data_IF_072301186051
#
_entry.id   IF_072301186051
#
_cell.length_a   1.000
_cell.length_b   1.000
_cell.length_c   1.000
_cell.angle_alpha   90.00
_cell.angle_beta   90.00
_cell.angle_gamma   90.00
#
_symmetry.space_group_name_H-M   'P 1'
#
loop_
_entity.id
_entity.type
_entity.pdbx_description
1 polymer ?
#
# COMPACT_ATOMS: atom_id res chain seq x y z
N UNK A 1 -15.33 14.71 -6.96
CA UNK A 1 -13.83 14.62 -6.67
C UNK A 1 -13.60 14.63 -5.25
N UNK A 2 -12.52 14.07 -5.56
CA UNK A 2 -12.04 13.49 -4.17
C UNK A 2 -10.50 14.10 -4.23
N UNK A 3 -10.74 15.11 -3.05
CA UNK A 3 -9.41 15.74 -2.71
C UNK A 3 -8.53 14.97 -2.33
N UNK A 4 -8.72 13.76 -1.58
CA UNK A 4 -7.44 12.58 -1.29
C UNK A 4 -6.89 12.78 -2.46
N UNK A 5 -7.45 12.09 -3.96
CA UNK A 5 -6.68 11.66 -5.24
C UNK A 5 -6.06 13.08 -5.75
N UNK A 6 -6.31 14.29 -5.29
CA UNK A 6 -5.79 15.42 -5.57
C UNK A 6 -4.03 15.05 -4.97
N UNK A 7 -4.33 15.15 -3.83
CA UNK A 7 -3.08 15.06 -2.60
C UNK A 7 -2.30 13.60 -3.27
N UNK A 8 -2.63 13.07 -3.42
CA UNK A 8 -1.61 12.01 -3.92
C UNK A 8 -0.46 12.21 -4.61
N UNK A 9 0.87 11.97 -4.19
CA UNK A 9 1.59 11.52 -4.65
C UNK A 9 2.37 11.19 -5.64
N UNK A 10 1.42 9.46 -5.50
CA UNK A 10 1.36 8.20 -6.66
C UNK A 10 0.35 7.72 -6.84
N UNK A 11 0.24 7.11 -8.22
CA UNK A 11 -0.52 6.87 -9.01
C UNK A 11 -0.84 5.59 -8.38
N UNK A 12 -2.55 5.28 -7.68
CA UNK A 12 -2.94 4.10 -7.31
C UNK A 12 -3.63 3.17 -8.51
N UNK A 13 -3.44 1.68 -8.09
CA UNK A 13 -4.01 1.17 -9.28
C UNK A 13 -5.25 0.57 -8.96
N UNK A 14 -6.01 -0.10 -9.27
CA UNK A 14 -6.91 -0.92 -8.63
C UNK A 14 -6.83 -1.99 -8.86
N UNK A 15 -6.54 -3.08 -7.85
CA UNK A 15 -6.39 -4.63 -8.39
C UNK A 15 -7.34 -5.66 -8.57
N UNK A 16 -6.79 -6.62 -9.35
CA UNK A 16 -8.01 -7.59 -9.51
C UNK A 16 -8.19 -8.26 -8.27
N UNK A 17 -8.81 -9.07 -8.38
CA UNK A 17 -9.46 -9.12 -7.01
C UNK A 17 -7.68 -10.39 -6.60
N UNK A 18 -7.62 -10.69 -5.47
CA UNK A 18 -7.13 -11.84 -4.91
C UNK A 18 -5.93 -11.56 -4.27
N UNK A 19 -5.54 -10.41 -4.01
CA UNK A 19 -4.43 -9.69 -3.40
C UNK A 19 -4.46 -9.84 -2.16
N UNK A 20 -3.83 -10.52 -1.78
CA UNK A 20 -3.78 -10.42 0.02
C UNK A 20 -2.92 -9.73 0.60
N UNK A 21 -3.01 -9.11 1.46
CA UNK A 21 -1.94 -8.88 2.70
C UNK A 21 -2.21 -8.71 4.68
N UNK A 22 -1.28 -9.18 5.05
CA UNK A 22 -1.24 -9.54 6.18
C UNK A 22 -0.91 -8.36 7.29
N UNK A 23 -1.86 -7.64 8.20
CA UNK A 23 -1.35 -6.35 9.09
C UNK A 23 -1.56 -6.82 10.30
N UNK A 24 -0.88 -5.76 11.09
CA UNK A 24 -0.85 -5.91 12.80
C UNK A 24 -0.40 -4.92 12.86
N UNK A 25 -1.15 -4.08 13.73
CA UNK A 25 -1.31 -3.03 14.20
C UNK A 25 -1.23 -3.30 16.27
N UNK A 26 -2.59 -2.80 17.26
CA UNK A 26 -1.95 -3.42 18.40
C UNK A 26 -2.57 -4.61 18.44
N UNK A 27 -3.94 -4.29 17.85
CA UNK A 27 -4.17 -6.27 17.81
C UNK A 27 -3.67 -7.30 17.30
N UNK A 28 -4.49 -8.58 17.13
CA UNK A 28 -3.60 -9.85 16.22
C UNK A 28 -3.60 -9.23 14.66
N UNK A 29 -2.72 -10.38 14.41
CA UNK A 29 -2.41 -10.32 12.68
C UNK A 29 -3.47 -10.51 11.68
N UNK A 30 -3.86 -9.74 11.02
CA UNK A 30 -5.44 -10.21 10.47
C UNK A 30 -4.86 -9.97 8.74
N UNK A 31 -5.34 -10.56 8.35
CA UNK A 31 -5.36 -11.21 6.44
C UNK A 31 -6.74 -10.40 6.09
N UNK A 32 -6.53 -9.56 4.99
CA UNK A 32 -7.70 -8.87 4.12
C UNK A 32 -6.94 -8.66 2.70
N UNK A 33 -7.72 -8.27 2.29
CA UNK A 33 -7.37 -8.17 0.29
C UNK A 33 -6.82 -6.59 0.56
N UNK A 34 -5.92 -6.17 -0.28
CA UNK A 34 -5.72 -4.96 -0.92
C UNK A 34 -7.05 -4.45 -1.89
N UNK A 35 -7.20 -3.48 -2.25
CA UNK A 35 -8.30 -3.01 -3.07
C UNK A 35 -7.09 -2.21 -3.81
N UNK A 36 -6.33 -1.32 -3.71
CA UNK A 36 -5.90 -0.74 -4.45
C UNK A 36 -4.47 -0.41 -4.12
N UNK A 37 -3.32 -0.18 -4.84
CA UNK A 37 -1.68 -0.31 -4.64
C UNK A 37 -1.21 1.08 -5.43
N UNK A 38 -0.65 1.23 -4.75
CA UNK A 38 0.33 2.35 -5.02
C UNK A 38 1.62 2.43 -4.46
N UNK A 39 2.84 3.22 -5.09
CA UNK A 39 4.20 3.38 -4.44
C UNK A 39 4.13 3.93 -3.15
N UNK A 40 3.04 4.48 -2.67
CA UNK A 40 3.22 5.01 -1.48
C UNK A 40 2.75 4.79 -0.70
N UNK A 41 1.06 3.99 -0.64
CA UNK A 41 0.05 3.30 -0.07
C UNK A 41 -0.26 2.20 -0.70
N UNK A 42 -1.39 2.10 -0.20
CA UNK A 42 -2.64 0.89 -0.25
C UNK A 42 -3.51 1.26 0.58
N UNK A 43 -4.81 0.96 0.06
CA UNK A 43 -6.22 0.87 0.46
C UNK A 43 -6.67 -0.59 0.65
N UNK A 44 -6.57 -1.24 2.20
CA UNK A 44 -6.44 -2.53 2.43
C UNK A 44 -8.63 -2.51 3.10
N UNK A 45 -8.73 -3.66 2.49
CA UNK A 45 -10.60 -4.10 3.44
C UNK A 45 -9.79 -4.16 4.78
N UNK A 46 -11.13 -3.76 5.64
CA UNK A 46 -10.93 -3.86 6.79
C UNK A 46 -12.25 -3.46 7.59
N UNK A 47 -12.46 -4.66 8.03
CA UNK A 47 -14.13 -4.25 8.91
C UNK A 47 -13.80 -3.76 10.20
N UNK A 48 -12.40 -3.54 11.02
CA UNK A 48 -13.02 -3.32 12.27
C UNK A 48 -11.29 -2.64 12.02
N UNK A 49 -10.73 -1.34 11.05
CA UNK A 49 -9.72 -0.89 10.81
C UNK A 49 -9.20 0.04 12.49
N UNK A 50 -7.78 0.33 12.49
CA UNK A 50 -7.27 1.02 13.37
C UNK A 50 -6.98 2.36 12.98
N UNK A 51 -7.23 3.06 14.15
CA UNK A 51 -7.68 4.87 13.94
C UNK A 51 -6.59 5.76 13.13
N UNK A 52 -6.66 6.52 12.67
CA UNK A 52 -5.87 7.19 12.12
C UNK A 52 -5.01 7.34 12.49
N UNK A 53 -3.90 7.61 12.03
CA UNK A 53 -2.62 7.95 13.17
C UNK A 53 -1.63 7.00 13.62
N UNK A 54 -2.51 5.41 13.52
CA UNK A 54 -1.88 4.42 14.04
C UNK A 54 -0.77 3.92 12.90
N UNK A 55 0.25 3.57 13.46
CA UNK A 55 1.23 2.81 12.68
C UNK A 55 1.25 1.20 12.66
N UNK A 56 1.30 0.73 11.75
CA UNK A 56 1.25 -0.86 11.32
C UNK A 56 1.88 -1.25 10.76
N UNK A 57 2.09 -3.09 10.75
CA UNK A 57 3.18 -3.27 9.83
C UNK A 57 2.47 -3.94 8.66
N UNK A 58 2.92 -4.16 7.85
CA UNK A 58 2.18 -4.43 6.31
C UNK A 58 3.10 -5.55 5.80
N UNK A 59 2.45 -6.79 5.38
CA UNK A 59 3.05 -8.03 5.05
C UNK A 59 2.65 -8.38 3.76
N UNK A 60 3.46 -8.63 2.17
CA UNK A 60 2.34 -9.07 1.07
C UNK A 60 3.39 -9.35 0.20
N UNK A 61 2.80 -10.51 -0.64
CA UNK A 61 3.59 -10.99 -1.57
C UNK A 61 3.49 -10.41 -2.84
N UNK A 62 4.41 -10.44 -3.69
CA UNK A 62 4.67 -10.05 -4.80
C UNK A 62 5.73 -11.08 -5.90
N UNK A 63 5.64 -10.54 -6.97
CA UNK A 63 6.56 -11.41 -8.22
C UNK A 63 8.14 -11.17 -7.77
N UNK A 64 8.77 -11.91 -7.35
CA UNK A 64 10.26 -11.68 -6.93
C UNK A 64 10.18 -12.11 -5.45
N UNK A 65 9.59 -12.13 -4.36
CA UNK A 65 9.42 -12.24 -3.17
C UNK A 65 8.63 -10.88 -2.06
N UNK A 66 8.64 -10.97 -1.06
CA UNK A 66 7.62 -10.52 -0.18
C UNK A 66 8.24 -9.00 0.15
N UNK A 67 7.33 -8.06 0.04
CA UNK A 67 7.08 -6.88 0.95
C UNK A 67 6.67 -6.84 2.41
N UNK A 68 7.45 -5.95 3.03
CA UNK A 68 7.55 -6.06 4.28
C UNK A 68 7.41 -4.31 4.64
N UNK A 69 7.03 -3.86 5.61
CA UNK A 69 6.90 -2.10 5.50
C UNK A 69 5.87 -1.45 6.94
N UNK A 70 6.88 -0.67 7.20
CA UNK A 70 5.45 0.00 8.04
C UNK A 70 4.93 1.05 7.67
N UNK A 71 3.68 1.35 7.92
CA UNK A 71 2.98 1.99 7.52
C UNK A 71 1.69 3.11 8.43
N UNK A 72 1.29 4.03 8.31
CA UNK A 72 0.49 5.43 8.78
C UNK A 72 -0.95 5.09 8.56
N UNK A 73 -1.89 4.90 9.15
CA UNK A 73 -3.46 4.62 8.76
C UNK A 73 -3.54 6.59 8.96
N UNK A 74 -4.00 6.47 7.06
CA UNK A 74 -4.57 7.93 6.80
C UNK A 74 -5.67 7.75 6.81
N UNK A 75 -6.28 6.90 6.84
CA UNK A 75 -8.01 6.98 6.45
C UNK A 75 -8.77 5.52 6.95
N UNK A 76 -9.54 5.38 7.79
CA UNK A 76 -9.85 4.30 8.96
C UNK A 76 -11.87 5.16 8.31
N UNK A 77 -12.21 3.92 7.81
CA UNK A 77 -13.59 3.64 7.35
C UNK A 77 -14.03 2.24 8.01
N UNK A 78 -14.92 2.54 9.00
CA UNK A 78 -15.14 1.29 9.75
C UNK A 78 -16.05 0.35 9.24
N UNK A 79 -15.95 -0.95 8.91
CA UNK A 79 -16.81 -1.96 7.73
C UNK A 79 -16.16 -1.71 6.29
N UNK A 80 -15.18 -1.25 6.00
CA UNK A 80 -15.06 -0.70 4.42
C UNK A 80 -13.42 -0.63 4.85
N UNK A 81 -13.05 -0.13 5.31
CA UNK A 81 -11.04 -0.40 5.46
C UNK A 81 -10.54 0.57 5.58
N UNK A 82 -8.94 0.84 4.97
CA UNK A 82 -8.65 1.65 5.48
C UNK A 82 -7.56 2.13 4.31
N UNK A 83 -7.10 3.21 4.35
CA UNK A 83 -5.86 3.72 3.28
C UNK A 83 -4.68 4.29 4.03
N UNK A 84 -3.32 3.44 3.90
CA UNK A 84 -2.30 3.76 4.72
C UNK A 84 -1.18 4.19 3.70
N UNK A 85 -0.28 4.86 4.48
CA UNK A 85 0.69 5.36 3.90
C UNK A 85 2.11 4.73 4.08
N UNK A 86 3.03 4.15 3.59
CA UNK A 86 4.19 3.21 3.95
C UNK A 86 5.34 4.54 4.19
N UNK A 87 5.63 4.11 5.65
CA UNK A 87 6.56 4.87 6.28
C UNK A 87 7.91 4.39 6.05
N UNK A 88 8.18 3.33 6.11
CA UNK A 88 9.46 2.70 5.89
C UNK A 88 9.55 1.41 5.14
N UNK A 89 9.97 1.73 4.07
CA UNK A 89 10.19 0.53 3.12
C UNK A 89 11.75 -0.49 3.35
N UNK A 90 12.58 -1.16 3.15
CA UNK A 90 13.83 -1.41 2.74
C UNK A 90 14.22 -1.01 1.51
N UNK A 91 15.22 -0.84 0.62
CA UNK A 91 15.18 -0.99 -0.69
C UNK A 91 14.78 -2.10 -1.69
N UNK A 92 15.19 -3.40 -1.43
CA UNK A 92 14.87 -4.68 -1.84
C UNK A 92 13.48 -4.73 -1.87
N UNK A 93 12.31 -4.92 -0.91
CA UNK A 93 11.60 -4.73 -0.54
C UNK A 93 10.39 -3.60 -1.97
N UNK A 94 11.00 -2.62 -1.27
CA UNK A 94 10.57 -1.33 -2.91
C UNK A 94 10.77 -1.60 -3.92
N UNK A 95 11.80 -1.98 -4.28
CA UNK A 95 12.25 -2.25 -5.64
C UNK A 95 10.90 -3.61 -6.17
N UNK A 96 11.24 -4.47 -5.84
CA UNK A 96 10.00 -5.53 -6.10
C UNK A 96 8.41 -4.83 -5.74
N UNK A 97 8.13 -4.01 -5.22
CA UNK A 97 7.02 -3.12 -5.43
C UNK A 97 6.46 -2.30 -6.83
N UNK A 98 7.91 -1.53 -7.02
CA UNK A 98 8.47 -1.16 -8.36
C UNK A 98 7.76 -1.84 -9.75
N UNK A 99 8.52 -2.98 -9.49
CA UNK A 99 7.86 -4.29 -10.44
C UNK A 99 7.00 -4.26 -10.49
N UNK A 100 6.11 -4.69 -9.72
CA UNK A 100 4.65 -5.17 -9.92
C UNK A 100 4.20 -4.20 -10.21
N UNK A 101 4.07 -2.83 -9.70
CA UNK A 101 3.39 -1.53 -10.64
C UNK A 101 3.50 -1.74 -11.86
N UNK A 102 5.29 -1.73 -12.25
CA UNK A 102 5.06 -1.29 -13.33
C UNK A 102 4.63 -2.30 -14.28
N UNK A 103 4.01 -3.76 -13.93
CA UNK A 103 3.55 -4.73 -14.81
C UNK A 103 1.78 -4.09 -14.86
N UNK A 104 1.57 -3.70 -13.71
CA UNK A 104 -0.15 -3.79 -13.29
C UNK A 104 0.01 -2.72 -14.75
N UNK A 105 1.05 -1.48 -14.69
CA UNK A 105 0.37 -0.50 -15.44
C UNK A 105 0.65 -0.76 -16.89
N UNK A 106 1.49 -1.40 -17.64
CA UNK A 106 1.90 -1.62 -19.08
C UNK A 106 3.44 -0.79 -18.79
N UNK A 107 3.75 -0.85 -17.97
CA UNK A 107 5.75 -0.14 -17.65
C UNK A 107 5.51 0.99 -18.32
N UNK A 108 4.45 1.55 -18.50
CA UNK A 108 4.78 3.21 -18.78
C UNK A 108 4.23 4.38 -17.22
N UNK A 109 4.94 4.51 -16.35
CA UNK A 109 4.37 5.28 -15.37
C UNK A 109 5.62 6.39 -15.29
N UNK A 110 6.03 7.24 -15.44
CA UNK A 110 7.25 8.29 -15.40
C UNK A 110 7.09 8.42 -13.59
N UNK A 111 6.00 8.16 -13.50
CA UNK A 111 5.68 9.00 -11.84
C UNK A 111 6.49 7.49 -11.29
N UNK A 112 6.14 6.25 -11.88
CA UNK A 112 7.35 5.02 -10.83
C UNK A 112 8.66 5.26 -10.70
N UNK A 113 9.53 5.84 -11.66
CA UNK A 113 10.75 6.37 -11.85
C UNK A 113 11.20 7.22 -10.45
N UNK A 114 10.09 7.97 -10.43
CA UNK A 114 10.77 9.72 -9.58
C UNK A 114 10.65 8.62 -7.98
N UNK A 115 9.49 8.09 -7.60
CA UNK A 115 9.72 7.90 -6.22
C UNK A 115 10.68 6.82 -5.96
N UNK A 116 11.54 6.47 -6.73
CA UNK A 116 12.98 5.96 -6.59
C UNK A 116 13.95 6.11 -6.44
N UNK A 117 13.80 7.94 -6.71
CA UNK A 117 14.80 8.73 -6.49
C UNK A 117 14.93 9.44 -5.11
N UNK A 118 13.63 8.91 -4.38
CA UNK A 118 13.09 9.59 -3.16
C UNK A 118 13.45 8.51 -2.19
N UNK A 119 14.21 8.82 -1.27
CA UNK A 119 14.32 7.93 0.24
C UNK A 119 13.27 7.89 1.07
N UNK A 120 13.40 7.05 1.67
CA UNK A 120 12.12 6.86 2.33
C UNK A 120 12.40 7.32 3.83
#
# INVERSE_FOLDING_TARGET
MDSAAKNRRYKRIGLPKGMQIAWQGRGPRTVTRVATLGLGGLFIDAEKPPVVGEVIRVFFEVPGGEVRATAVVRNSQPGIGMGIEFAAMDPEPRARLVKLLRRLLGDSGPELIVPLARPV
#
